data_IF_722434379992
#
_entry.id   IF_722434379992
#
_cell.length_a   1.000
_cell.length_b   1.000
_cell.length_c   1.000
_cell.angle_alpha   90.00
_cell.angle_beta   90.00
_cell.angle_gamma   90.00
#
_symmetry.space_group_name_H-M   'P 1'
#
loop_
_entity.id
_entity.type
_entity.pdbx_description
1 polymer ?
#
# COMPACT_ATOMS: atom_id res chain seq x y z
N UNK A 1 37.05 -57.15 89.45
CA UNK A 1 36.14 -55.90 89.10
C UNK A 1 36.82 -55.59 87.62
N UNK A 2 36.05 -55.22 86.99
CA UNK A 2 36.52 -54.65 85.35
C UNK A 2 37.06 -53.47 85.07
N UNK A 3 38.40 -52.80 84.47
CA UNK A 3 38.64 -51.62 84.69
C UNK A 3 37.96 -51.31 83.17
N UNK A 4 36.81 -50.17 83.30
CA UNK A 4 36.37 -49.89 82.48
C UNK A 4 37.14 -49.04 81.08
N UNK A 5 37.11 -49.58 79.87
CA UNK A 5 37.97 -48.70 78.75
C UNK A 5 37.52 -47.22 78.42
N UNK A 6 38.52 -46.60 78.12
CA UNK A 6 37.99 -45.26 77.94
C UNK A 6 38.36 -44.96 76.34
N UNK A 7 36.99 -44.40 76.13
CA UNK A 7 37.30 -44.02 74.49
C UNK A 7 38.08 -42.77 74.28
N UNK A 8 39.03 -42.58 72.69
CA UNK A 8 39.41 -41.62 72.77
C UNK A 8 38.77 -40.25 72.15
N UNK A 9 38.80 -39.40 72.71
CA UNK A 9 38.67 -38.06 72.51
C UNK A 9 38.16 -38.15 70.84
N UNK A 10 37.00 -37.41 69.99
CA UNK A 10 36.87 -37.08 68.86
C UNK A 10 37.58 -36.52 68.15
N UNK A 11 38.19 -37.04 66.91
CA UNK A 11 39.02 -36.10 65.93
C UNK A 11 38.01 -34.48 66.02
N UNK A 12 39.18 -33.23 66.54
CA UNK A 12 38.94 -32.14 65.95
C UNK A 12 38.35 -31.87 64.68
N UNK A 13 37.24 -31.09 64.91
CA UNK A 13 36.50 -30.51 63.17
C UNK A 13 37.31 -30.06 62.79
N UNK A 14 37.70 -30.16 61.17
CA UNK A 14 38.90 -29.44 60.11
C UNK A 14 37.35 -28.23 59.68
N UNK A 15 37.53 -26.95 60.13
CA UNK A 15 36.81 -25.93 59.64
C UNK A 15 37.71 -25.95 58.21
N UNK A 16 36.43 -26.15 57.02
CA UNK A 16 36.39 -26.04 55.87
C UNK A 16 37.03 -24.56 55.48
N UNK A 17 37.99 -24.19 55.03
CA UNK A 17 38.52 -22.94 54.24
C UNK A 17 37.95 -22.13 53.55
N UNK A 18 37.18 -20.77 54.87
CA UNK A 18 36.33 -19.92 53.69
C UNK A 18 36.92 -20.01 52.76
N UNK A 19 35.51 -20.09 51.92
CA UNK A 19 35.12 -19.81 50.46
C UNK A 19 35.71 -18.28 49.77
N UNK A 20 36.67 -18.50 49.44
CA UNK A 20 37.42 -16.46 48.87
C UNK A 20 36.46 -16.04 47.83
N UNK A 21 35.38 -15.47 48.03
CA UNK A 21 34.85 -15.05 47.19
C UNK A 21 35.55 -14.04 46.47
N UNK A 22 35.80 -14.18 44.87
CA UNK A 22 37.13 -13.06 44.65
C UNK A 22 35.67 -11.44 44.33
N UNK A 23 36.09 -10.52 44.35
CA UNK A 23 35.39 -9.19 44.73
C UNK A 23 35.36 -9.13 43.44
N UNK A 24 34.02 -9.62 42.66
CA UNK A 24 34.00 -8.83 40.86
C UNK A 24 34.56 -7.59 40.79
N UNK A 25 35.62 -7.86 39.82
CA UNK A 25 36.49 -6.08 39.27
C UNK A 25 35.54 -5.74 38.79
N UNK A 26 35.31 -4.28 39.14
CA UNK A 26 34.80 -2.66 38.59
C UNK A 26 35.02 -3.05 36.92
N UNK A 27 36.00 -3.82 36.64
CA UNK A 27 36.09 -3.90 34.71
C UNK A 27 35.26 -4.85 34.47
N UNK A 28 34.81 -5.67 35.48
CA UNK A 28 33.60 -6.89 35.00
C UNK A 28 32.52 -6.48 34.69
N UNK A 29 32.21 -5.56 35.76
CA UNK A 29 30.59 -5.02 35.80
C UNK A 29 30.44 -3.70 34.60
N UNK A 30 31.36 -2.76 34.49
CA UNK A 30 31.38 -2.12 32.99
C UNK A 30 31.37 -3.19 31.67
N UNK A 31 32.09 -4.52 31.80
CA UNK A 31 31.85 -5.01 30.79
C UNK A 31 30.38 -5.28 30.05
N UNK A 32 30.05 -6.00 31.59
CA UNK A 32 28.69 -6.67 31.73
C UNK A 32 27.73 -5.44 31.03
N UNK A 33 27.93 -4.26 31.61
CA UNK A 33 26.94 -3.04 31.81
C UNK A 33 27.02 -2.96 30.25
N UNK A 34 28.11 -2.88 29.40
CA UNK A 34 28.18 -2.60 28.03
C UNK A 34 27.91 -3.84 26.90
N UNK A 35 27.47 -4.87 27.28
CA UNK A 35 27.21 -5.97 26.60
C UNK A 35 25.71 -6.29 26.67
N UNK A 36 25.00 -5.70 27.94
CA UNK A 36 23.81 -5.68 28.29
C UNK A 36 23.14 -4.93 27.54
N UNK A 37 23.94 -3.77 27.56
CA UNK A 37 22.93 -2.22 26.44
C UNK A 37 23.33 -2.62 25.10
N UNK A 38 24.47 -3.10 24.40
CA UNK A 38 24.47 -3.28 23.43
C UNK A 38 23.45 -4.01 22.70
N UNK A 39 22.99 -5.39 23.39
CA UNK A 39 22.28 -6.36 23.36
C UNK A 39 20.92 -6.07 23.57
N UNK A 40 20.30 -4.87 24.41
CA UNK A 40 19.14 -4.25 24.02
C UNK A 40 19.06 -3.61 23.13
N UNK A 41 20.26 -2.36 22.76
CA UNK A 41 19.71 -1.44 21.53
C UNK A 41 19.71 -2.90 20.24
N UNK A 42 20.56 -3.46 20.00
CA UNK A 42 20.37 -4.31 18.63
C UNK A 42 18.76 -5.08 18.90
N UNK A 43 18.11 -5.58 19.89
CA UNK A 43 16.60 -5.94 19.90
C UNK A 43 15.69 -4.79 19.73
N UNK A 44 15.92 -3.90 20.30
CA UNK A 44 15.07 -2.65 20.20
C UNK A 44 15.10 -2.26 18.58
N UNK A 45 15.93 -1.76 17.93
CA UNK A 45 16.42 -1.93 16.18
C UNK A 45 15.48 -3.00 15.54
N UNK A 46 16.06 -4.40 15.69
CA UNK A 46 15.29 -5.33 15.68
C UNK A 46 13.73 -5.10 15.37
N UNK A 47 13.50 -4.72 16.57
CA UNK A 47 11.76 -4.64 17.21
C UNK A 47 11.13 -3.54 16.07
N UNK A 48 12.10 -2.30 15.80
CA UNK A 48 11.63 -1.38 15.21
C UNK A 48 11.35 -1.65 14.01
N UNK A 49 12.68 -2.49 13.23
CA UNK A 49 12.52 -2.96 12.04
C UNK A 49 11.51 -3.93 11.49
N UNK A 50 11.11 -5.04 12.42
CA UNK A 50 9.76 -5.90 12.50
C UNK A 50 8.62 -4.99 12.22
N UNK A 51 8.67 -3.97 13.27
CA UNK A 51 7.46 -2.85 13.14
C UNK A 51 7.07 -2.12 12.14
N UNK A 52 8.19 -1.67 12.04
CA UNK A 52 8.02 -1.17 10.06
C UNK A 52 7.42 -2.41 8.81
N UNK A 53 7.78 -3.14 9.14
CA UNK A 53 7.13 -4.18 8.37
C UNK A 53 6.08 -4.80 8.41
N UNK A 54 5.59 -4.92 9.92
CA UNK A 54 4.83 -5.52 10.02
C UNK A 54 3.52 -4.36 9.76
N UNK A 55 3.68 -2.90 10.87
CA UNK A 55 2.43 -1.77 10.35
C UNK A 55 3.08 -0.78 10.04
N UNK A 56 4.33 -0.75 8.84
CA UNK A 56 4.45 -0.03 8.07
C UNK A 56 3.49 -0.29 6.31
N UNK A 57 2.66 -0.94 6.25
CA UNK A 57 1.98 -0.77 5.28
C UNK A 57 0.29 -0.89 6.02
N UNK A 58 -0.26 1.07 5.70
CA UNK A 58 -1.43 0.75 5.30
C UNK A 58 -1.81 1.89 5.79
N UNK A 59 -1.30 3.00 4.84
CA UNK A 59 -1.86 4.51 5.04
C UNK A 59 -1.16 4.71 3.45
N UNK A 60 -1.58 4.45 2.18
CA UNK A 60 -1.39 5.40 1.11
C UNK A 60 -2.91 6.15 1.26
N UNK A 61 -2.32 7.32 2.16
CA UNK A 61 -3.49 8.32 2.11
C UNK A 61 -4.30 8.49 0.38
N UNK A 62 -5.79 7.50 0.86
CA UNK A 62 -6.55 8.33 -0.09
C UNK A 62 -6.50 9.55 -0.50
N UNK A 63 -6.47 9.69 -1.86
CA UNK A 63 -7.00 11.07 -2.61
C UNK A 63 -7.10 12.04 -1.44
N UNK A 64 -6.34 12.71 -0.71
CA UNK A 64 -7.53 13.55 0.32
C UNK A 64 -8.64 14.38 0.07
N UNK A 65 -10.19 14.11 0.75
CA UNK A 65 -11.21 14.66 -0.18
C UNK A 65 -11.39 16.06 -0.60
N UNK A 66 -11.14 16.02 -1.98
CA UNK A 66 -11.30 17.41 -2.44
C UNK A 66 -12.65 18.03 -2.41
N UNK A 67 -12.72 19.00 -2.12
CA UNK A 67 -13.80 19.76 -1.65
C UNK A 67 -14.61 19.85 -3.00
N UNK A 68 -16.12 19.13 -2.75
CA UNK A 68 -16.83 18.97 -4.10
C UNK A 68 -16.88 17.54 -4.93
N UNK A 69 -15.47 17.19 -4.80
CA UNK A 69 -15.00 16.13 -5.58
C UNK A 69 -15.71 14.69 -5.17
N UNK A 70 -16.86 13.74 -5.45
CA UNK A 70 -16.87 12.73 -5.17
C UNK A 70 -16.78 11.29 -5.95
N UNK A 71 -16.02 10.92 -5.09
CA UNK A 71 -14.99 9.48 -5.30
C UNK A 71 -15.79 8.11 -5.21
N UNK A 72 -15.97 7.65 -6.36
CA UNK A 72 -17.08 6.17 -5.69
C UNK A 72 -15.90 5.24 -6.19
N UNK A 73 -16.43 3.51 -6.35
CA UNK A 73 -15.63 2.88 -6.24
C UNK A 73 -16.31 1.58 -6.57
N UNK A 74 -16.14 1.45 -8.04
CA UNK A 74 -17.30 0.19 -8.85
C UNK A 74 -16.01 -1.27 -8.99
N UNK A 75 -16.94 -2.46 -8.85
CA UNK A 75 -16.38 -3.81 -8.65
C UNK A 75 -16.20 -4.02 -10.16
N UNK A 76 -14.80 -4.65 -10.47
CA UNK A 76 -14.35 -4.61 -12.06
C UNK A 76 -15.51 -6.24 -12.40
N UNK A 77 -15.97 -5.94 -13.44
CA UNK A 77 -17.15 -6.67 -13.92
C UNK A 77 -16.12 -7.73 -14.87
N UNK A 78 -15.48 -7.21 -15.46
CA UNK A 78 -15.05 -7.72 -16.80
C UNK A 78 -13.57 -7.15 -16.69
N UNK A 79 -12.13 -7.53 -16.07
CA UNK A 79 -10.91 -7.73 -17.03
C UNK A 79 -10.67 -8.65 -18.13
N UNK A 80 -10.11 -8.36 -18.99
CA UNK A 80 -9.73 -8.86 -20.38
C UNK A 80 -10.45 -8.84 -20.84
N UNK A 81 -11.62 -8.69 -21.02
CA UNK A 81 -12.39 -9.02 -21.93
C UNK A 81 -12.78 -7.79 -22.94
N UNK A 82 -11.70 -8.14 -24.17
CA UNK A 82 -11.75 -7.87 -25.49
C UNK A 82 -12.82 -7.86 -26.58
N UNK A 83 -13.28 -6.95 -27.18
CA UNK A 83 -14.50 -7.20 -28.28
C UNK A 83 -14.47 -6.37 -28.79
N UNK A 84 -15.06 -6.99 -30.46
CA UNK A 84 -14.74 -5.89 -31.13
C UNK A 84 -15.55 -5.10 -32.03
N UNK A 85 -16.85 -4.98 -31.02
CA UNK A 85 -17.94 -3.79 -31.24
C UNK A 85 -18.32 -3.43 -30.14
N UNK A 86 -18.64 -1.81 -30.45
CA UNK A 86 -19.44 -1.10 -28.68
C UNK A 86 -20.36 -1.99 -28.30
N UNK A 87 -20.24 -2.63 -27.31
CA UNK A 87 -21.01 -2.98 -25.92
C UNK A 87 -22.24 -1.76 -25.79
N UNK A 88 -23.64 -2.46 -25.71
CA UNK A 88 -24.69 -1.30 -25.32
C UNK A 88 -24.08 -1.12 -24.07
N UNK A 89 -24.30 0.49 -23.21
CA UNK A 89 -24.10 1.24 -21.47
C UNK A 89 -24.90 -0.14 -20.52
N UNK A 90 -25.67 -0.67 -20.96
CA UNK A 90 -25.58 -1.68 -19.78
C UNK A 90 -25.03 -2.85 -19.71
N UNK A 91 -23.74 -2.99 -20.31
CA UNK A 91 -22.73 -3.81 -19.75
C UNK A 91 -22.02 -2.91 -18.71
N UNK A 92 -22.17 -2.02 -18.96
CA UNK A 92 -21.02 -0.93 -17.83
C UNK A 92 -21.80 -0.80 -16.46
N UNK A 93 -21.19 -0.91 -15.58
CA UNK A 93 -21.67 -0.54 -13.91
C UNK A 93 -21.20 0.72 -13.92
N UNK A 94 -20.69 2.19 -14.51
CA UNK A 94 -20.91 3.16 -13.80
C UNK A 94 -20.89 4.22 -15.20
N UNK A 95 -20.70 5.40 -14.94
CA UNK A 95 -21.13 6.16 -16.21
C UNK A 95 -20.06 7.46 -15.52
N UNK A 96 -19.09 7.66 -16.51
CA UNK A 96 -18.14 7.22 -17.66
C UNK A 96 -17.65 5.97 -17.20
N UNK A 97 -17.66 4.94 -17.45
CA UNK A 97 -17.41 3.63 -17.91
C UNK A 97 -16.07 3.36 -17.47
N UNK A 98 -15.92 2.90 -15.99
CA UNK A 98 -14.00 2.55 -15.53
C UNK A 98 -13.66 1.28 -15.93
N UNK A 99 -14.76 0.65 -16.11
CA UNK A 99 -14.35 -1.14 -16.40
C UNK A 99 -15.26 -1.68 -16.84
N UNK A 100 -14.99 -2.90 -17.62
CA UNK A 100 -15.80 -3.73 -18.47
C UNK A 100 -15.18 -4.62 -19.69
N UNK A 101 -16.04 -5.08 -20.54
CA UNK A 101 -15.71 -5.42 -22.13
C UNK A 101 -14.70 -4.29 -22.77
N UNK A 102 -13.84 -4.03 -23.20
CA UNK A 102 -13.35 -3.07 -24.12
C UNK A 102 -12.90 -3.56 -25.60
N UNK A 103 -12.60 -2.32 -26.37
CA UNK A 103 -11.92 -2.41 -28.02
C UNK A 103 -10.62 -3.03 -27.31
N UNK A 104 -10.21 -3.84 -28.69
CA UNK A 104 -8.34 -4.67 -28.39
C UNK A 104 -7.45 -3.74 -28.41
N UNK A 105 -8.12 -2.27 -29.27
CA UNK A 105 -7.27 -1.10 -29.57
C UNK A 105 -7.40 0.26 -28.30
N UNK A 106 -6.30 0.01 -27.77
CA UNK A 106 -6.33 0.88 -26.40
C UNK A 106 -6.89 3.06 -27.78
N UNK A 107 -7.00 3.83 -26.97
CA UNK A 107 -6.99 5.13 -27.24
C UNK A 107 -5.69 5.51 -26.78
N UNK A 108 -5.12 6.10 -28.00
CA UNK A 108 -3.39 7.06 -27.70
C UNK A 108 -3.68 7.54 -26.45
N UNK A 109 -2.74 8.02 -25.48
CA UNK A 109 -2.89 8.56 -24.82
C UNK A 109 -2.31 10.06 -24.66
N UNK A 110 -3.84 11.02 -24.78
CA UNK A 110 -3.38 12.33 -25.56
C UNK A 110 -4.50 13.33 -25.17
N UNK A 111 -4.93 14.49 -25.66
CA UNK A 111 -5.78 15.18 -25.61
C UNK A 111 -6.64 15.41 -26.94
N UNK A 112 -8.29 14.57 -26.41
CA UNK A 112 -8.82 14.68 -27.97
C UNK A 112 -9.65 16.25 -28.04
N UNK A 113 -9.54 16.71 -29.17
CA UNK A 113 -10.70 17.66 -29.36
C UNK A 113 -12.40 17.41 -29.56
N UNK A 114 -12.31 15.74 -29.59
CA UNK A 114 -13.61 15.00 -30.43
C UNK A 114 -13.77 13.82 -29.18
N UNK A 115 -15.10 13.44 -29.07
CA UNK A 115 -15.24 12.30 -27.90
C UNK A 115 -14.75 11.13 -28.86
N UNK A 116 -14.01 10.25 -27.82
CA UNK A 116 -13.45 9.25 -28.15
C UNK A 116 -14.42 8.19 -27.50
N UNK A 117 -14.77 7.04 -28.12
CA UNK A 117 -15.13 5.76 -28.42
C UNK A 117 -15.19 4.84 -26.77
N UNK A 118 -15.85 4.91 -25.84
CA UNK A 118 -15.52 4.61 -24.53
C UNK A 118 -15.22 3.60 -24.18
N UNK A 119 -15.50 2.63 -25.17
CA UNK A 119 -15.26 1.26 -24.86
C UNK A 119 -13.27 1.31 -25.45
N UNK A 120 -13.13 2.12 -26.04
CA UNK A 120 -11.51 2.44 -26.18
C UNK A 120 -10.55 2.74 -24.97
N UNK A 121 -11.24 3.82 -24.44
CA UNK A 121 -10.91 4.63 -22.97
C UNK A 121 -10.96 3.55 -21.98
N UNK A 122 -11.91 2.82 -22.17
CA UNK A 122 -11.79 1.42 -21.28
C UNK A 122 -10.45 0.55 -20.85
N UNK A 123 -10.20 -0.13 -22.01
CA UNK A 123 -8.99 -0.14 -22.47
C UNK A 123 -7.72 0.37 -21.66
N UNK A 124 -7.82 1.62 -22.23
CA UNK A 124 -6.65 2.56 -21.93
C UNK A 124 -6.36 2.87 -20.12
N UNK A 125 -7.80 2.67 -19.31
CA UNK A 125 -7.94 2.91 -18.16
C UNK A 125 -7.21 1.18 -17.98
N UNK A 126 -7.98 0.22 -18.74
CA UNK A 126 -6.93 -1.60 -18.32
C UNK A 126 -5.51 -1.01 -17.79
N UNK A 127 -4.48 -0.63 -18.82
CA UNK A 127 -3.19 0.17 -18.75
C UNK A 127 -2.83 0.99 -18.09
N UNK A 128 -3.85 1.78 -17.08
CA UNK A 128 -3.35 2.13 -15.97
C UNK A 128 -3.43 4.12 -16.18
N UNK A 129 -3.81 3.92 -17.59
CA UNK A 129 -4.35 5.42 -17.79
C UNK A 129 -5.77 5.64 -16.77
N UNK A 130 -5.31 7.37 -16.58
CA UNK A 130 -6.33 8.10 -16.19
C UNK A 130 -7.16 8.65 -16.89
N UNK A 131 -8.38 9.03 -17.45
CA UNK A 131 -8.91 9.39 -18.03
C UNK A 131 -9.84 10.78 -17.44
N UNK A 132 -9.65 11.91 -18.13
CA UNK A 132 -10.52 12.84 -17.97
C UNK A 132 -11.24 13.23 -18.61
N UNK A 133 -12.87 13.51 -18.45
CA UNK A 133 -13.64 13.42 -19.28
C UNK A 133 -14.59 14.70 -19.07
N UNK A 134 -15.09 15.81 -19.80
CA UNK A 134 -15.82 17.19 -19.55
C UNK A 134 -16.80 17.44 -20.24
N UNK A 135 -17.57 18.05 -19.31
CA UNK A 135 -19.27 17.91 -20.38
C UNK A 135 -19.52 19.13 -21.29
N UNK A 136 -20.68 18.94 -21.83
CA UNK A 136 -20.38 20.41 -23.08
C UNK A 136 -20.80 21.85 -22.44
N UNK A 137 -21.47 21.73 -21.48
CA UNK A 137 -21.73 23.08 -20.39
C UNK A 137 -20.22 23.24 -19.44
N UNK A 138 -18.90 22.29 -19.48
CA UNK A 138 -17.92 22.77 -18.76
C UNK A 138 -17.14 23.94 -19.41
N UNK A 139 -17.07 25.26 -18.37
CA UNK A 139 -16.48 26.46 -18.97
C UNK A 139 -15.00 26.33 -20.08
N UNK A 140 -15.10 26.70 -21.19
CA UNK A 140 -13.99 26.64 -21.66
C UNK A 140 -12.37 27.13 -21.33
N UNK A 141 -12.22 28.04 -19.87
CA UNK A 141 -11.07 28.72 -19.64
C UNK A 141 -10.90 27.25 -18.23
N UNK A 142 -11.64 26.88 -18.14
CA UNK A 142 -11.62 25.11 -17.32
C UNK A 142 -10.71 24.10 -17.92
N UNK A 143 -11.42 23.85 -19.41
CA UNK A 143 -11.18 23.20 -20.59
C UNK A 143 -9.81 23.62 -20.86
N UNK A 144 -9.19 25.05 -20.76
CA UNK A 144 -8.06 24.97 -21.48
C UNK A 144 -6.81 24.96 -20.09
N UNK A 145 -7.16 25.32 -19.12
CA UNK A 145 -6.20 25.08 -17.54
C UNK A 145 -5.81 23.80 -17.64
N UNK A 146 -7.09 22.83 -17.55
CA UNK A 146 -6.46 21.21 -17.77
C UNK A 146 -5.89 20.99 -18.88
N UNK A 147 -6.12 21.60 -20.09
CA UNK A 147 -5.07 20.99 -21.15
C UNK A 147 -3.71 21.30 -20.66
N UNK A 148 -3.42 22.63 -20.65
CA UNK A 148 -2.34 23.74 -19.86
C UNK A 148 -1.44 22.82 -18.98
N UNK A 149 -2.09 22.02 -17.92
CA UNK A 149 -2.31 21.41 -17.03
C UNK A 149 -1.45 20.04 -17.61
N UNK A 150 -1.56 19.41 -18.68
CA UNK A 150 -1.20 18.10 -19.16
C UNK A 150 -0.19 18.33 -19.97
N UNK A 151 -0.30 19.43 -20.27
CA UNK A 151 1.18 19.80 -21.24
C UNK A 151 2.54 19.98 -20.61
N UNK A 152 2.44 20.18 -19.19
CA UNK A 152 3.47 19.75 -18.27
C UNK A 152 3.99 18.72 -18.00
N UNK A 153 3.11 17.51 -18.12
CA UNK A 153 3.46 16.33 -17.92
C UNK A 153 2.56 15.61 -18.98
N UNK A 154 2.74 14.85 -20.06
CA UNK A 154 1.17 14.46 -20.09
C UNK A 154 1.60 13.06 -20.13
N UNK A 155 2.48 12.19 -19.26
CA UNK A 155 2.09 10.90 -18.97
C UNK A 155 0.68 10.42 -18.56
N UNK A 156 0.55 9.31 -19.14
CA UNK A 156 -0.34 8.54 -18.45
C UNK A 156 -1.80 8.95 -18.37
N UNK A 157 -2.09 10.08 -19.05
CA UNK A 157 -3.12 10.81 -18.89
C UNK A 157 -3.96 11.16 -20.12
N UNK A 158 -5.50 10.73 -20.19
CA UNK A 158 -6.52 10.92 -21.62
C UNK A 158 -7.72 12.13 -20.83
N UNK A 159 -7.14 13.06 -21.65
CA UNK A 159 -8.47 13.93 -21.83
C UNK A 159 -9.36 14.46 -23.32
N UNK A 160 -10.76 13.80 -22.68
CA UNK A 160 -11.65 13.97 -24.04
C UNK A 160 -12.93 14.28 -23.81
N UNK A 161 -13.48 15.04 -24.28
CA UNK A 161 -15.20 15.73 -24.51
C UNK A 161 -16.07 14.53 -23.94
N UNK A 162 -16.96 14.80 -23.14
CA UNK A 162 -17.64 13.73 -23.39
C UNK A 162 -19.17 14.67 -22.71
N UNK A 163 -19.72 15.17 -24.01
CA UNK A 163 -20.86 16.08 -23.92
C UNK A 163 -22.31 15.71 -22.88
N UNK A 164 -22.59 14.35 -22.32
CA UNK A 164 -23.54 14.07 -21.49
C UNK A 164 -23.40 14.52 -20.36
N UNK A 165 -21.93 14.82 -20.04
CA UNK A 165 -21.73 15.16 -18.59
C UNK A 165 -22.09 16.40 -18.05
N UNK A 166 -22.93 16.90 -19.03
CA UNK A 166 -23.42 18.43 -18.88
C UNK A 166 -22.64 19.67 -18.11
N UNK A 167 -21.95 20.03 -17.06
CA UNK A 167 -21.46 20.69 -16.33
C UNK A 167 -20.34 20.31 -15.59
N UNK A 168 -20.46 19.00 -15.57
CA UNK A 168 -19.22 18.18 -14.56
C UNK A 168 -18.17 17.94 -15.60
N UNK A 169 -16.99 17.53 -14.77
CA UNK A 169 -15.63 16.80 -14.58
C UNK A 169 -15.85 15.39 -14.42
N UNK A 170 -15.35 14.71 -14.89
CA UNK A 170 -15.27 13.22 -14.15
C UNK A 170 -13.56 12.46 -14.82
N UNK A 171 -13.37 11.67 -13.60
CA UNK A 171 -12.38 11.32 -13.41
C UNK A 171 -12.02 10.15 -13.37
N UNK A 172 -11.99 8.90 -14.52
CA UNK A 172 -11.96 7.40 -14.31
C UNK A 172 -10.15 6.77 -14.37
N UNK A 173 -10.64 6.05 -13.44
CA UNK A 173 -9.08 5.13 -13.24
C UNK A 173 -9.53 3.73 -13.13
N UNK A 174 -8.59 2.69 -13.33
CA UNK A 174 -8.68 1.28 -13.10
C UNK A 174 -8.18 0.40 -12.28
N UNK A 175 -7.79 0.02 -11.32
CA UNK A 175 -6.51 -1.10 -10.90
C UNK A 175 -7.02 -2.85 -11.23
N UNK A 176 -6.74 -3.06 -12.39
CA UNK A 176 -6.59 -4.08 -13.11
C UNK A 176 -5.92 -5.07 -12.48
N UNK A 177 -5.34 -4.89 -11.79
CA UNK A 177 -3.86 -6.08 -11.24
C UNK A 177 -4.23 -6.33 -9.86
N UNK A 178 -4.33 -7.26 -9.25
CA UNK A 178 -3.74 -8.07 -7.74
C UNK A 178 -2.22 -6.93 -7.67
N UNK A 179 -2.24 -6.69 -6.32
CA UNK A 179 -1.22 -5.78 -5.63
C UNK A 179 -0.13 -6.64 -4.55
N UNK A 180 -0.57 -8.39 -4.65
CA UNK A 180 0.32 -9.30 -3.77
C UNK A 180 -0.25 -10.16 -3.87
N UNK A 181 0.82 -11.15 -3.37
CA UNK A 181 0.78 -12.73 -3.18
C UNK A 181 -0.41 -12.92 -2.63
N UNK A 182 -1.87 -13.19 -2.72
CA UNK A 182 -3.13 -13.57 -1.88
C UNK A 182 -4.38 -12.96 -2.60
N UNK A 183 -3.87 -11.55 -3.31
CA UNK A 183 -5.10 -11.07 -4.28
C UNK A 183 -5.77 -11.66 -5.27
N UNK A 184 -6.83 -11.91 -5.51
CA UNK A 184 -7.50 -12.25 -6.55
C UNK A 184 -7.83 -11.44 -7.48
N UNK A 185 -8.18 -11.49 -8.72
CA UNK A 185 -9.04 -10.73 -9.63
C UNK A 185 -10.36 -9.94 -9.05
N UNK A 186 -10.82 -10.30 -7.98
CA UNK A 186 -11.60 -9.61 -7.21
C UNK A 186 -11.45 -8.73 -6.24
N UNK A 187 -10.17 -8.22 -6.50
CA UNK A 187 -9.77 -6.89 -6.05
C UNK A 187 -9.99 -5.68 -7.01
N UNK A 188 -9.99 -5.95 -8.19
CA UNK A 188 -9.71 -5.42 -9.52
C UNK A 188 -11.34 -4.00 -8.92
N UNK A 189 -10.67 -3.04 -9.28
CA UNK A 189 -12.16 -1.60 -9.23
C UNK A 189 -11.92 -0.37 -9.98
N UNK A 190 -12.80 -0.46 -11.03
CA UNK A 190 -13.10 1.28 -11.38
C UNK A 190 -13.08 2.48 -10.32
N UNK A 191 -12.91 3.35 -10.83
CA UNK A 191 -12.63 4.86 -9.80
C UNK A 191 -13.11 6.06 -10.29
N UNK A 192 -14.09 6.04 -9.84
CA UNK A 192 -14.76 7.15 -10.72
C UNK A 192 -15.06 8.82 -9.88
N UNK A 193 -14.45 9.81 -10.32
CA UNK A 193 -14.52 10.99 -9.29
C UNK A 193 -15.08 12.18 -10.24
#
# INVERSE_FOLDING_TARGET
MAKKSRTPPPPRRVQAPARRTEPVSPDDRRRWQILIGSAALGFIGLAAVVALYAFGSDSSPGAGAVPGCRVQTFPATASGQHVNQAPPRSRYNSFPPTNGPHNPTAAPFDVYTEAVEQYRLVHSLEHGAVVIQYGRRVPPAEIVRMTDWYRDDPNGIIIAPLPELGRTIALAAWNSEPTGPGETAENAKGILA
#
